data_IF_475862627427
#
_entry.id   IF_475862627427
#
_cell.length_a   1.000
_cell.length_b   1.000
_cell.length_c   1.000
_cell.angle_alpha   90.00
_cell.angle_beta   90.00
_cell.angle_gamma   90.00
#
_symmetry.space_group_name_H-M   'P 1'
#
loop_
_entity.id
_entity.type
_entity.pdbx_description
1 polymer ?
#
# COMPACT_ATOMS: atom_id res chain seq x y z
N UNK A 1 8.50 2.00 -19.06
CA UNK A 1 8.09 2.37 -17.47
C UNK A 1 8.99 1.30 -16.76
N UNK A 2 10.05 1.91 -16.01
CA UNK A 2 10.92 1.09 -15.07
C UNK A 2 9.69 0.42 -14.02
N UNK A 3 9.05 1.07 -13.70
CA UNK A 3 8.10 0.91 -12.35
C UNK A 3 6.82 -0.10 -12.36
N UNK A 4 6.55 -0.37 -14.34
CA UNK A 4 6.51 -1.56 -14.68
C UNK A 4 6.88 -2.65 -14.40
N UNK A 5 7.43 -2.56 -14.83
CA UNK A 5 8.91 -3.82 -15.06
C UNK A 5 9.39 -4.06 -13.48
N UNK A 6 9.13 -2.87 -12.64
CA UNK A 6 9.76 -3.60 -11.17
C UNK A 6 8.63 -4.74 -10.68
N UNK A 7 7.30 -3.89 -10.89
CA UNK A 7 6.34 -4.42 -10.21
C UNK A 7 5.99 -5.54 -11.00
N UNK A 8 5.71 -6.18 -12.48
CA UNK A 8 6.23 -7.84 -12.69
C UNK A 8 7.23 -8.68 -11.92
N UNK A 9 8.70 -7.84 -11.88
CA UNK A 9 9.04 -8.68 -11.20
C UNK A 9 9.53 -8.79 -10.19
N UNK A 10 8.86 -8.18 -8.91
CA UNK A 10 8.41 -8.46 -7.96
C UNK A 10 7.47 -9.45 -7.54
N UNK A 11 6.11 -9.10 -8.35
CA UNK A 11 5.49 -10.96 -8.38
C UNK A 11 6.12 -12.19 -8.83
N UNK A 12 6.52 -11.96 -9.96
CA UNK A 12 7.25 -13.19 -10.05
C UNK A 12 8.52 -13.38 -8.69
N UNK A 13 9.35 -12.71 -8.26
CA UNK A 13 9.89 -13.05 -6.97
C UNK A 13 8.96 -13.92 -6.24
N UNK A 14 7.50 -13.31 -6.02
CA UNK A 14 7.07 -14.22 -5.13
C UNK A 14 6.40 -15.78 -5.67
N UNK A 15 6.34 -15.61 -7.12
CA UNK A 15 5.73 -16.99 -7.02
C UNK A 15 7.24 -18.00 -7.45
N UNK A 16 8.13 -17.61 -7.44
CA UNK A 16 9.39 -18.69 -8.06
C UNK A 16 10.15 -18.62 -6.17
N UNK A 17 9.80 -18.03 -5.28
CA UNK A 17 10.34 -18.66 -3.79
C UNK A 17 8.96 -18.72 -3.10
N UNK A 18 7.53 -19.39 -3.51
CA UNK A 18 6.41 -19.73 -3.46
C UNK A 18 5.77 -19.31 -1.64
N UNK A 19 4.69 -19.40 -1.32
CA UNK A 19 4.28 -18.42 -0.56
C UNK A 19 4.05 -18.64 0.62
N UNK A 20 5.48 -18.81 1.54
CA UNK A 20 5.85 -19.22 2.73
C UNK A 20 6.69 -17.79 2.75
N UNK A 21 7.15 -18.04 1.85
CA UNK A 21 8.18 -16.25 1.97
C UNK A 21 7.51 -15.10 1.04
N UNK A 22 6.99 -14.62 2.40
CA UNK A 22 7.04 -13.06 2.03
C UNK A 22 7.78 -12.17 1.92
N UNK A 23 7.76 -10.90 1.81
CA UNK A 23 9.25 -10.12 1.77
C UNK A 23 10.58 -10.21 2.61
N UNK A 24 10.54 -11.49 2.78
CA UNK A 24 11.54 -12.21 3.35
C UNK A 24 12.78 -11.95 2.86
N UNK A 25 14.07 -12.56 3.62
CA UNK A 25 15.49 -12.50 2.62
C UNK A 25 15.79 -13.51 2.00
N UNK A 26 15.00 -14.40 1.97
CA UNK A 26 14.95 -15.00 0.40
C UNK A 26 14.24 -14.70 -0.73
N UNK A 27 12.99 -13.93 -0.50
CA UNK A 27 12.48 -13.24 -1.33
C UNK A 27 12.91 -11.92 -1.81
N UNK A 28 14.05 -11.23 -1.01
CA UNK A 28 14.36 -10.47 -1.81
C UNK A 28 15.83 -10.48 -2.12
N UNK A 29 16.32 -11.61 -1.77
CA UNK A 29 17.68 -12.03 -2.80
C UNK A 29 16.99 -12.46 -4.18
N UNK A 30 16.32 -13.30 -4.25
CA UNK A 30 15.51 -13.54 -5.52
C UNK A 30 14.66 -12.42 -6.78
N UNK A 31 14.39 -11.41 -5.97
CA UNK A 31 14.03 -10.29 -6.31
C UNK A 31 15.17 -9.68 -7.07
N UNK A 32 16.30 -9.32 -6.00
CA UNK A 32 17.02 -8.90 -6.46
C UNK A 32 17.96 -9.17 -7.87
N UNK A 33 18.03 -11.10 -7.76
CA UNK A 33 18.58 -11.54 -8.68
C UNK A 33 17.88 -11.57 -10.01
N UNK A 34 17.06 -11.78 -10.43
CA UNK A 34 15.94 -11.45 -11.35
C UNK A 34 15.69 -9.83 -11.79
N UNK A 35 16.57 -8.86 -11.45
CA UNK A 35 16.85 -7.37 -11.48
C UNK A 35 15.55 -6.48 -10.99
N UNK A 36 14.60 -7.27 -9.84
CA UNK A 36 13.54 -6.55 -9.17
C UNK A 36 14.46 -4.68 -8.27
N UNK A 37 14.01 -4.24 -7.98
CA UNK A 37 14.70 -3.39 -6.63
C UNK A 37 14.35 -3.93 -5.10
N UNK A 38 13.97 -5.21 -5.10
CA UNK A 38 13.54 -5.36 -3.66
C UNK A 38 12.85 -4.19 -2.96
N UNK A 39 12.18 -3.50 -3.11
CA UNK A 39 12.09 -2.44 -2.65
C UNK A 39 9.95 -3.18 -2.47
N UNK A 40 9.44 -2.39 -0.80
CA UNK A 40 8.29 -3.56 -0.71
C UNK A 40 7.29 -2.93 -1.32
N UNK A 41 7.55 -1.36 -1.47
CA UNK A 41 6.23 -0.56 -1.77
C UNK A 41 6.93 0.46 -2.99
N UNK A 42 6.03 0.36 -3.96
CA UNK A 42 6.32 1.55 -5.63
C UNK A 42 5.66 2.82 -4.60
N UNK A 43 5.78 3.25 -6.00
CA UNK A 43 5.70 4.92 -5.76
C UNK A 43 4.43 5.18 -6.62
N UNK A 44 4.22 4.38 -7.48
CA UNK A 44 3.49 5.03 -8.47
C UNK A 44 2.16 4.49 -8.22
N UNK A 45 1.19 5.68 -8.55
CA UNK A 45 0.13 5.83 -8.02
C UNK A 45 -1.07 5.74 -9.74
N UNK A 46 -1.92 4.66 -9.46
CA UNK A 46 -2.08 4.41 -10.88
C UNK A 46 -3.68 5.25 -10.86
N UNK A 47 -4.91 4.80 -9.54
CA UNK A 47 -5.86 5.56 -9.42
C UNK A 47 -5.78 6.51 -8.37
N UNK A 48 -6.91 7.99 -8.44
CA UNK A 48 -7.35 7.89 -6.79
C UNK A 48 -7.34 6.99 -5.99
N UNK A 49 -7.43 7.39 -4.82
CA UNK A 49 -7.50 6.64 -3.36
C UNK A 49 -9.05 6.71 -3.74
N UNK A 50 -9.82 5.11 -3.11
CA UNK A 50 -11.09 5.29 -3.09
C UNK A 50 -11.49 6.24 -2.14
N UNK A 51 -11.23 6.65 -0.87
CA UNK A 51 -11.74 7.04 -0.03
C UNK A 51 -10.75 8.44 0.80
N UNK A 52 -11.51 9.00 1.23
CA UNK A 52 -10.57 10.03 2.26
C UNK A 52 -10.92 9.77 3.52
N UNK A 53 -10.11 9.61 4.56
CA UNK A 53 -10.10 9.10 5.51
C UNK A 53 -10.14 10.59 7.18
N UNK A 54 -10.93 11.23 7.22
CA UNK A 54 -10.96 12.24 8.15
C UNK A 54 -11.46 12.27 9.89
N UNK A 55 -10.22 12.49 10.82
CA UNK A 55 -10.84 12.86 12.36
C UNK A 55 -11.93 13.23 12.50
N UNK A 56 -12.86 12.91 13.05
CA UNK A 56 -14.55 13.77 13.48
C UNK A 56 -14.10 14.74 14.13
N UNK A 57 -13.01 15.17 15.27
CA UNK A 57 -12.41 16.20 15.59
C UNK A 57 -11.39 16.64 14.70
N UNK A 58 -11.27 16.51 13.75
CA UNK A 58 -10.03 17.42 12.44
C UNK A 58 -8.60 17.32 13.24
N UNK A 59 -8.25 16.18 13.66
CA UNK A 59 -7.39 16.52 14.09
C UNK A 59 -5.82 15.94 12.87
N UNK A 60 -6.75 15.70 11.56
CA UNK A 60 -5.96 14.87 10.21
C UNK A 60 -6.75 14.33 9.39
N UNK A 61 -6.47 14.23 7.93
CA UNK A 61 -7.22 13.63 6.82
C UNK A 61 -5.72 13.23 6.29
N UNK A 62 -6.77 11.94 5.89
CA UNK A 62 -5.56 10.89 4.62
C UNK A 62 -6.20 10.25 4.18
N UNK A 63 -5.75 9.53 3.23
CA UNK A 63 -6.93 8.33 2.16
C UNK A 63 -6.28 7.32 2.73
N UNK A 64 -7.35 6.35 1.80
CA UNK A 64 -7.76 5.04 1.84
C UNK A 64 -7.84 4.47 1.23
N UNK A 65 -7.37 3.03 0.86
CA UNK A 65 -8.31 2.40 -0.41
C UNK A 65 -9.63 1.60 0.40
N UNK A 66 -9.60 1.51 1.49
CA UNK A 66 -10.39 0.42 2.61
C UNK A 66 -11.11 1.23 3.46
N UNK A 67 -12.68 0.72 4.22
CA UNK A 67 -13.15 1.62 5.15
C UNK A 67 -12.79 0.64 6.22
N UNK A 68 -12.57 1.15 7.16
CA UNK A 68 -12.04 0.11 8.54
C UNK A 68 -12.62 0.73 10.09
N UNK A 69 -14.19 0.44 10.13
CA UNK A 69 -14.81 1.58 11.24
C UNK A 69 -14.17 0.78 12.83
N UNK A 70 -13.37 0.26 12.65
CA UNK A 70 -12.24 -0.17 14.16
C UNK A 70 -11.18 0.50 14.62
N UNK A 71 -11.11 1.71 13.39
CA UNK A 71 -10.10 2.49 13.39
C UNK A 71 -10.08 3.47 13.99
N UNK A 72 -9.47 4.36 15.34
CA UNK A 72 -9.78 5.97 15.89
C UNK A 72 -8.82 6.59 15.58
N UNK A 73 -8.74 7.59 15.61
CA UNK A 73 -7.58 8.60 15.66
C UNK A 73 -6.54 8.40 16.56
N UNK A 74 -5.41 8.43 16.32
CA UNK A 74 -4.09 8.12 16.97
C UNK A 74 -4.18 9.63 18.02
N UNK A 75 -4.95 10.52 17.58
CA UNK A 75 -4.30 11.94 18.22
C UNK A 75 -5.41 12.19 19.65
N UNK A 76 -6.51 11.92 19.34
CA UNK A 76 -7.90 12.08 19.93
C UNK A 76 -8.56 10.78 20.62
N UNK A 77 -8.72 9.80 19.94
CA UNK A 77 -9.51 8.47 20.38
C UNK A 77 -10.76 8.75 19.51
N UNK A 78 -11.02 9.99 18.72
CA UNK A 78 -12.40 10.25 18.28
C UNK A 78 -12.56 9.16 16.77
N UNK A 79 -13.80 9.37 16.57
CA UNK A 79 -13.90 8.46 15.40
C UNK A 79 -13.62 8.84 13.73
N UNK A 80 -13.53 8.18 13.25
CA UNK A 80 -12.74 7.78 11.58
C UNK A 80 -13.94 8.03 10.80
N UNK A 81 -13.87 8.93 9.79
CA UNK A 81 -15.16 9.80 9.19
C UNK A 81 -14.64 9.48 7.58
N UNK A 82 -15.41 8.50 6.98
CA UNK A 82 -14.81 8.01 5.65
C UNK A 82 -15.62 8.75 4.20
N UNK A 83 -15.45 9.85 3.61
CA UNK A 83 -16.06 9.77 2.50
C UNK A 83 -15.06 9.46 1.01
N UNK A 84 -15.98 9.19 0.21
CA UNK A 84 -15.68 8.84 -1.23
C UNK A 84 -14.52 9.96 -2.08
N UNK A 85 -13.65 9.70 -2.31
CA UNK A 85 -12.81 10.93 -3.05
C UNK A 85 -13.93 10.91 -4.41
N UNK A 86 -14.54 11.68 -4.33
CA UNK A 86 -14.85 12.23 -6.16
C UNK A 86 -14.11 13.13 -6.55
N UNK A 87 -13.56 12.49 -7.56
CA UNK A 87 -12.69 13.43 -8.97
C UNK A 87 -13.59 14.17 -9.69
N UNK A 88 -13.65 15.72 -8.73
CA UNK A 88 -14.13 16.95 -9.69
C UNK A 88 -13.26 16.53 -10.88
#
# INVERSE_FOLDING_TARGET
DEDIRDTLLHEIAHALVGRKHNHDAVWKAKAKEIGCSGERCHRLQFTPSRYSVTCENNCWTHTAERRNTRLVCRTCGGKLVYSTFSTA
#
